data_IF_983950718340
#
_entry.id   IF_983950718340
#
_cell.length_a   1.000
_cell.length_b   1.000
_cell.length_c   1.000
_cell.angle_alpha   90.00
_cell.angle_beta   90.00
_cell.angle_gamma   90.00
#
_symmetry.space_group_name_H-M   'P 1'
#
loop_
_entity.id
_entity.type
_entity.pdbx_description
1 polymer ?
#
# COMPACT_ATOMS: atom_id res chain seq x y z
N UNK A 1 3.76 -14.61 29.55
CA UNK A 1 4.53 -15.14 28.02
C UNK A 1 5.57 -14.00 28.19
N UNK A 2 6.54 -13.42 28.66
CA UNK A 2 7.83 -12.18 28.74
C UNK A 2 9.08 -12.75 28.67
N UNK A 3 10.07 -14.16 29.35
CA UNK A 3 10.96 -14.43 29.03
C UNK A 3 11.26 -15.06 27.66
N UNK A 4 10.38 -16.18 27.50
CA UNK A 4 10.39 -17.07 26.40
C UNK A 4 10.24 -17.10 24.91
N UNK A 5 10.08 -15.48 24.43
CA UNK A 5 9.66 -14.92 23.10
C UNK A 5 10.97 -14.13 23.09
N UNK A 6 12.11 -13.96 23.91
CA UNK A 6 13.26 -13.22 23.43
C UNK A 6 13.94 -14.43 22.98
N UNK A 7 14.14 -15.81 23.74
CA UNK A 7 14.82 -16.32 23.28
C UNK A 7 14.51 -16.91 21.20
N UNK A 8 13.90 -16.45 20.65
CA UNK A 8 13.16 -16.43 19.14
C UNK A 8 13.58 -15.03 18.53
N UNK A 9 13.22 -13.99 19.30
CA UNK A 9 13.75 -12.47 18.73
C UNK A 9 15.00 -12.26 18.36
N UNK A 10 16.36 -12.78 19.33
CA UNK A 10 17.83 -12.51 18.79
C UNK A 10 18.26 -12.92 17.65
N UNK A 11 17.64 -14.71 17.15
CA UNK A 11 17.78 -15.41 16.27
C UNK A 11 16.71 -14.65 15.16
N UNK A 12 15.71 -14.34 15.08
CA UNK A 12 15.22 -13.64 14.07
C UNK A 12 15.28 -12.42 13.76
N UNK A 13 16.08 -11.61 14.57
CA UNK A 13 16.80 -10.57 13.84
C UNK A 13 17.95 -10.93 12.84
N UNK A 14 18.75 -11.63 13.50
CA UNK A 14 19.76 -12.42 12.69
C UNK A 14 19.30 -12.92 10.97
N UNK A 15 17.90 -13.73 11.13
CA UNK A 15 17.61 -13.76 10.19
C UNK A 15 16.79 -13.17 9.14
N UNK A 16 16.36 -11.45 9.79
CA UNK A 16 15.82 -10.31 9.17
C UNK A 16 17.28 -9.55 8.31
N UNK A 17 18.60 -9.75 8.63
CA UNK A 17 19.46 -9.33 8.05
C UNK A 17 20.18 -10.09 7.19
N UNK A 18 20.20 -11.67 7.43
CA UNK A 18 20.28 -12.54 6.50
C UNK A 18 19.01 -12.00 5.54
N UNK A 19 17.99 -12.33 5.08
CA UNK A 19 16.81 -12.49 4.13
C UNK A 19 17.31 -10.94 3.83
N UNK A 20 17.52 -9.60 4.52
CA UNK A 20 17.51 -8.59 3.34
C UNK A 20 19.11 -8.60 2.39
N UNK A 21 20.13 -9.46 3.27
CA UNK A 21 21.56 -9.91 2.34
C UNK A 21 20.98 -10.66 1.32
N UNK A 22 20.59 -11.80 1.23
CA UNK A 22 20.28 -12.41 0.40
C UNK A 22 19.09 -11.06 -1.44
N UNK A 23 18.25 -10.90 -0.73
CA UNK A 23 17.50 -10.33 -1.13
C UNK A 23 18.25 -8.67 -1.89
N UNK A 24 19.06 -8.19 -1.39
CA UNK A 24 20.25 -7.19 -2.33
C UNK A 24 20.85 -7.92 -3.27
N UNK A 25 21.15 -9.13 -2.99
CA UNK A 25 22.39 -9.74 -3.89
C UNK A 25 21.58 -10.36 -5.00
N UNK A 26 20.26 -10.93 -5.02
CA UNK A 26 19.25 -11.39 -6.51
C UNK A 26 18.31 -10.33 -6.37
N UNK A 27 17.65 -11.17 -7.74
CA UNK A 27 17.07 -10.95 -8.47
C UNK A 27 15.89 -9.37 -8.00
N UNK A 28 15.72 -8.40 -8.32
CA UNK A 28 14.78 -7.20 -7.67
C UNK A 28 13.64 -7.51 -8.80
N UNK A 29 12.47 -7.17 -7.96
CA UNK A 29 10.85 -7.05 -8.58
C UNK A 29 10.76 -5.69 -9.27
N UNK A 30 10.33 -5.78 -10.43
CA UNK A 30 9.95 -4.48 -11.53
C UNK A 30 8.62 -4.23 -11.00
N UNK A 31 8.60 -3.09 -11.07
CA UNK A 31 6.91 -2.31 -10.76
C UNK A 31 6.19 -2.71 -12.60
N UNK A 32 5.20 -3.02 -11.68
CA UNK A 32 4.32 -3.37 -13.59
C UNK A 32 3.74 -1.91 -13.85
N UNK A 33 3.74 -1.22 -13.04
CA UNK A 33 3.19 0.51 -13.47
C UNK A 33 3.99 1.01 -13.96
N UNK A 34 5.29 1.52 -13.27
CA UNK A 34 6.86 2.59 -13.84
C UNK A 34 7.68 1.67 -14.53
N UNK A 35 8.04 0.11 -14.02
CA UNK A 35 8.96 -0.58 -14.85
C UNK A 35 10.37 -0.26 -13.95
N UNK A 36 10.37 0.44 -12.79
CA UNK A 36 11.55 0.56 -11.86
C UNK A 36 11.76 -0.58 -10.77
N UNK A 37 12.71 -1.25 -10.57
CA UNK A 37 13.50 -1.85 -9.30
C UNK A 37 13.15 -1.45 -8.19
N UNK A 38 12.35 -2.07 -7.08
CA UNK A 38 11.52 -1.15 -5.82
C UNK A 38 11.91 -2.32 -4.96
N UNK A 39 12.30 -4.03 -5.03
CA UNK A 39 12.40 -4.77 -3.27
C UNK A 39 13.04 -5.72 -4.05
N UNK A 40 13.00 -6.70 -3.05
CA UNK A 40 14.27 -7.91 -3.83
C UNK A 40 12.81 -8.71 -4.29
N UNK A 41 12.64 -9.48 -5.49
CA UNK A 41 11.77 -10.56 -6.01
C UNK A 41 11.18 -11.40 -4.97
N UNK A 42 12.20 -12.36 -4.30
CA UNK A 42 11.79 -13.00 -3.14
C UNK A 42 10.98 -12.66 -2.15
N UNK A 43 11.21 -11.07 -1.66
CA UNK A 43 10.14 -10.35 -0.64
C UNK A 43 8.76 -10.24 -1.53
N UNK A 44 8.75 -9.67 -2.52
CA UNK A 44 7.30 -9.89 -3.46
C UNK A 44 6.89 -11.07 -3.15
N UNK A 45 7.60 -12.16 -3.42
CA UNK A 45 6.63 -13.66 -3.75
C UNK A 45 6.29 -13.90 -2.43
N UNK A 46 7.42 -14.01 -1.48
CA UNK A 46 7.05 -14.19 -0.29
C UNK A 46 5.80 -13.79 0.17
N UNK A 47 5.76 -11.98 0.22
CA UNK A 47 4.43 -11.27 0.61
C UNK A 47 3.47 -11.76 0.56
N UNK A 48 3.31 -11.81 -0.98
CA UNK A 48 1.99 -12.33 -2.00
C UNK A 48 1.74 -13.98 -1.30
N UNK A 49 2.36 -15.33 -0.98
CA UNK A 49 1.95 -16.33 -0.77
C UNK A 49 1.41 -15.69 0.99
N UNK A 50 2.28 -15.33 1.82
CA UNK A 50 1.34 -15.07 2.62
C UNK A 50 0.46 -14.28 3.18
N UNK A 51 0.21 -13.43 2.16
CA UNK A 51 -1.48 -12.90 2.23
C UNK A 51 -2.31 -13.69 1.88
N UNK A 52 -1.87 -15.00 0.70
CA UNK A 52 -3.09 -15.75 0.60
C UNK A 52 -2.99 -16.62 1.11
N UNK A 53 -1.93 -17.10 1.99
CA UNK A 53 -2.18 -18.10 3.01
C UNK A 53 -3.09 -17.93 4.38
N UNK A 54 -3.15 -16.56 4.50
CA UNK A 54 -3.56 -15.55 5.47
C UNK A 54 -5.69 -15.03 4.55
N UNK A 55 -5.70 -15.49 3.48
CA UNK A 55 -7.30 -15.19 3.43
C UNK A 55 -7.39 -13.61 2.51
N UNK A 56 -5.65 -12.72 2.31
CA UNK A 56 -5.95 -11.49 2.13
C UNK A 56 -6.50 -11.65 0.17
N UNK A 57 -7.50 -11.23 -0.21
CA UNK A 57 -7.13 -10.81 -1.56
C UNK A 57 -7.37 -9.81 -2.37
N UNK A 58 -5.71 -9.52 -2.39
CA UNK A 58 -5.35 -8.80 -3.46
C UNK A 58 -4.93 -8.86 -5.03
N UNK A 59 -5.03 -9.98 -5.60
CA UNK A 59 -5.41 -9.91 -7.19
C UNK A 59 -6.18 -8.52 -7.63
N UNK A 60 -5.58 -8.32 -8.92
CA UNK A 60 -6.11 -6.96 -9.41
C UNK A 60 -6.58 -7.66 -10.66
N UNK A 61 -7.71 -7.16 -11.25
CA UNK A 61 -8.86 -8.11 -12.01
C UNK A 61 -8.59 -9.45 -12.31
N UNK A 62 -8.66 -10.40 -13.11
CA UNK A 62 -8.58 -11.39 -13.36
C UNK A 62 -7.87 -12.52 -13.77
N UNK A 63 -6.62 -11.21 -13.76
CA UNK A 63 -5.44 -12.18 -13.76
C UNK A 63 -4.38 -12.50 -12.78
N UNK A 64 -4.06 -13.95 -12.23
CA UNK A 64 -3.35 -13.98 -11.02
C UNK A 64 -2.08 -13.37 -11.42
N UNK A 65 -1.37 -13.02 -12.31
CA UNK A 65 0.15 -12.40 -12.52
C UNK A 65 -0.37 -10.96 -11.88
N UNK A 66 -1.48 -10.21 -12.14
CA UNK A 66 -1.40 -8.88 -11.86
C UNK A 66 -1.79 -8.79 -10.34
N UNK A 67 -0.88 -8.73 -9.42
CA UNK A 67 -1.56 -8.49 -7.68
C UNK A 67 -0.60 -7.71 -7.59
N UNK A 68 -1.83 -7.18 -5.88
CA UNK A 68 -1.37 -5.35 -5.76
C UNK A 68 0.40 -4.86 -4.90
N UNK A 69 0.77 -6.57 -4.72
CA UNK A 69 2.06 -6.40 -4.38
C UNK A 69 3.33 -6.33 -5.30
N UNK A 70 3.01 -6.42 -6.93
CA UNK A 70 3.90 -6.19 -7.91
C UNK A 70 3.83 -4.73 -8.40
N UNK A 71 2.99 -3.85 -7.74
CA UNK A 71 3.13 -2.27 -7.68
C UNK A 71 4.11 -1.82 -6.82
N UNK A 72 4.82 -0.74 -6.63
CA UNK A 72 6.04 -0.44 -6.01
C UNK A 72 5.38 0.58 -5.04
N UNK A 73 5.47 1.00 -3.84
CA UNK A 73 5.25 1.93 -3.04
C UNK A 73 4.70 3.20 -3.34
N UNK A 74 5.98 3.52 -4.44
CA UNK A 74 5.43 5.24 -4.95
C UNK A 74 4.40 5.31 -5.84
N UNK A 75 4.19 4.12 -6.58
CA UNK A 75 2.64 3.81 -7.82
C UNK A 75 1.59 3.81 -6.75
N UNK A 76 1.33 2.86 -5.80
CA UNK A 76 0.28 2.72 -4.95
C UNK A 76 -0.43 3.98 -4.40
N UNK A 77 0.81 4.94 -3.33
CA UNK A 77 0.26 5.90 -3.51
C UNK A 77 -0.37 7.09 -4.71
N UNK A 78 0.38 6.64 -5.98
CA UNK A 78 -0.07 7.85 -6.92
C UNK A 78 -1.58 7.11 -7.09
N UNK A 79 -1.86 5.93 -7.43
CA UNK A 79 -3.24 5.16 -7.42
C UNK A 79 -4.14 5.78 -6.84
N UNK A 80 -3.74 5.24 -5.47
CA UNK A 80 -4.71 6.20 -4.40
C UNK A 80 -5.19 7.49 -4.39
N UNK A 81 -4.05 8.46 -4.29
CA UNK A 81 -4.61 9.71 -4.47
C UNK A 81 -5.37 9.72 -6.02
N UNK A 82 -5.21 9.33 -7.19
CA UNK A 82 -6.17 9.45 -8.12
C UNK A 82 -7.34 8.95 -8.36
N UNK A 83 -7.72 7.73 -7.30
CA UNK A 83 -8.39 7.39 -7.34
C UNK A 83 -9.94 8.71 -6.16
N UNK A 84 -9.01 8.85 -5.08
CA UNK A 84 -9.71 9.66 -4.43
C UNK A 84 -10.07 10.73 -5.27
N UNK A 85 -9.13 11.51 -6.44
CA UNK A 85 -9.37 12.51 -6.93
C UNK A 85 -10.30 12.18 -7.91
N UNK A 86 -10.55 11.15 -8.30
CA UNK A 86 -11.78 11.02 -9.22
C UNK A 86 -13.20 10.79 -8.76
N UNK A 87 -13.42 10.29 -7.32
CA UNK A 87 -14.17 10.36 -6.15
C UNK A 87 -14.61 12.01 -6.06
N UNK A 88 -13.85 12.36 -5.68
CA UNK A 88 -14.13 14.17 -5.16
C UNK A 88 -14.58 15.00 -6.84
N UNK A 89 -13.87 14.51 -8.22
CA UNK A 89 -14.51 14.73 -9.19
C UNK A 89 -15.96 15.03 -9.52
N UNK A 90 -16.47 13.78 -8.96
CA UNK A 90 -17.79 12.99 -8.94
C UNK A 90 -18.55 13.85 -7.48
N UNK A 91 -18.21 14.50 -7.24
CA UNK A 91 -18.69 15.57 -5.54
C UNK A 91 -18.70 16.94 -6.41
N UNK A 92 -17.86 17.10 -7.30
CA UNK A 92 -17.34 18.85 -7.10
C UNK A 92 -18.57 19.34 -8.54
N UNK A 93 -19.19 18.23 -8.75
CA UNK A 93 -19.97 18.70 -10.17
C UNK A 93 -19.24 19.05 -11.09
N UNK A 94 -19.05 19.01 -12.71
CA UNK A 94 -18.81 20.01 -13.36
C UNK A 94 -18.59 21.80 -13.58
N UNK A 95 -18.95 21.99 -12.45
CA UNK A 95 -18.82 23.71 -12.41
C UNK A 95 -17.20 23.98 -12.41
N UNK A 96 -17.24 24.58 -13.51
CA UNK A 96 -16.68 25.94 -14.46
C UNK A 96 -16.16 26.46 -13.05
N UNK A 97 -14.37 26.87 -12.82
CA UNK A 97 -13.69 27.08 -11.51
C UNK A 97 -14.46 28.76 -11.37
N UNK A 98 -15.23 29.20 -11.62
CA UNK A 98 -16.04 30.45 -10.42
C UNK A 98 -15.44 30.04 -9.33
N UNK A 99 -14.61 30.77 -8.45
CA UNK A 99 -14.34 31.24 -7.19
C UNK A 99 -14.81 30.12 -6.10
N UNK A 100 -14.14 29.56 -5.50
CA UNK A 100 -14.03 29.62 -4.16
C UNK A 100 -14.58 27.78 -3.67
N UNK A 101 -13.70 26.86 -4.03
CA UNK A 101 -13.94 25.33 -3.96
C UNK A 101 -12.53 25.12 -2.35
N UNK A 102 -12.85 25.69 -1.44
CA UNK A 102 -12.02 25.92 -0.53
C UNK A 102 -12.53 26.22 1.04
N UNK A 103 -14.28 26.95 1.42
CA UNK A 103 -14.62 27.05 1.77
C UNK A 103 -15.33 25.72 1.81
N UNK A 104 -15.59 24.99 3.23
CA UNK A 104 -16.38 24.24 4.00
C UNK A 104 -15.87 22.85 4.87
N UNK A 105 -14.68 22.61 4.66
CA UNK A 105 -14.19 21.52 5.57
C UNK A 105 -14.73 21.63 7.08
N UNK A 106 -15.36 22.58 7.37
CA UNK A 106 -15.65 22.58 8.68
C UNK A 106 -17.13 22.68 8.90
N UNK A 107 -18.13 22.40 7.76
CA UNK A 107 -19.75 22.13 8.21
C UNK A 107 -19.80 20.69 8.40
N UNK A 108 -18.49 20.26 7.58
CA UNK A 108 -18.49 18.23 7.49
C UNK A 108 -18.33 17.72 8.62
N UNK A 109 -17.56 18.56 9.90
CA UNK A 109 -16.84 17.69 11.41
C UNK A 109 -17.52 18.66 12.59
N UNK A 110 -18.90 19.61 12.57
CA UNK A 110 -19.38 20.50 13.15
C UNK A 110 -20.83 19.55 13.46
N UNK A 111 -20.63 18.31 14.77
CA UNK A 111 -21.67 17.82 15.29
C UNK A 111 -22.76 18.93 16.31
N UNK A 112 -23.94 18.79 16.04
CA UNK A 112 -24.84 19.60 16.98
C UNK A 112 -24.57 19.14 18.16
N UNK A 113 -24.21 20.54 19.27
CA UNK A 113 -24.36 21.00 20.32
C UNK A 113 -25.14 22.05 20.74
N UNK A 114 -26.61 21.27 20.85
CA UNK A 114 -27.88 22.47 21.14
C UNK A 114 -27.79 22.30 22.60
N UNK A 115 -28.55 22.95 23.48
CA UNK A 115 -28.59 23.60 24.68
C UNK A 115 -28.79 22.31 25.63
#
# INVERSE_FOLDING_TARGET
FGKFFHIFQRPAQLGVAFYRDVGCLGEQARCTRCGDEYASKMHIEDLITVERELGYRYDLAADPAQHYQRVCPRCRRAMLAIAQGRLWDQYRGHGDLGESGIADVASLLGGDKEQ
#
